data_IF_227065755990
#
_entry.id   IF_227065755990
#
_cell.length_a   1.000
_cell.length_b   1.000
_cell.length_c   1.000
_cell.angle_alpha   90.00
_cell.angle_beta   90.00
_cell.angle_gamma   90.00
#
_symmetry.space_group_name_H-M   'P 1'
#
loop_
_entity.id
_entity.type
_entity.pdbx_description
1 polymer ?
#
# COMPACT_ATOMS: atom_id res chain seq x y z
N UNK A 1 3.50 6.04 18.78
CA UNK A 1 2.99 4.53 18.34
C UNK A 1 3.04 3.31 17.52
N UNK A 2 2.58 2.50 18.46
CA UNK A 2 2.93 1.48 18.32
C UNK A 2 1.46 0.75 17.40
N UNK A 3 2.04 0.43 16.32
CA UNK A 3 0.81 -0.13 15.78
C UNK A 3 1.22 -2.01 15.37
N UNK A 4 0.12 -2.24 16.55
CA UNK A 4 -0.21 -3.76 16.73
C UNK A 4 -1.49 -4.45 15.90
N UNK A 5 -0.13 -5.10 14.96
CA UNK A 5 -1.32 -6.18 14.14
C UNK A 5 -1.80 -7.31 14.36
N UNK A 6 -3.06 -7.79 14.27
CA UNK A 6 -3.30 -9.04 14.89
C UNK A 6 -2.89 -10.24 13.88
N UNK A 7 -2.43 -11.54 14.43
CA UNK A 7 -2.21 -12.51 13.16
C UNK A 7 -3.74 -12.73 13.77
N UNK A 8 -3.98 -14.53 12.55
CA UNK A 8 -4.92 -14.73 12.14
C UNK A 8 -5.77 -15.42 13.54
N UNK A 9 -4.83 -15.73 14.21
CA UNK A 9 -4.90 -16.44 15.58
C UNK A 9 -5.16 -15.63 16.28
N UNK A 10 -6.70 -15.80 16.58
CA UNK A 10 -7.48 -14.84 17.91
C UNK A 10 -6.18 -14.39 19.03
N UNK A 11 -6.11 -12.87 18.74
CA UNK A 11 -6.01 -12.57 20.03
C UNK A 11 -7.13 -11.17 20.16
N UNK A 12 -7.39 -10.87 21.21
CA UNK A 12 -8.76 -10.20 21.92
C UNK A 12 -8.54 -8.52 20.63
N UNK A 13 -9.10 -8.67 19.68
CA UNK A 13 -9.09 -7.61 18.51
C UNK A 13 -10.89 -6.82 18.23
N UNK A 14 -11.41 -5.95 18.02
CA UNK A 14 -12.43 -5.45 18.12
C UNK A 14 -12.84 -6.08 16.45
N UNK A 15 -11.90 -5.76 15.54
CA UNK A 15 -12.39 -6.41 14.29
C UNK A 15 -11.15 -7.21 13.54
N UNK A 16 -11.35 -7.77 12.81
CA UNK A 16 -10.09 -7.99 11.30
C UNK A 16 -10.85 -7.76 10.21
N UNK A 17 -9.87 -7.44 9.29
CA UNK A 17 -9.98 -6.94 8.23
C UNK A 17 -8.95 -7.35 7.00
N UNK A 18 -9.54 -7.77 5.92
CA UNK A 18 -8.60 -8.08 5.16
C UNK A 18 -8.98 -7.27 3.43
N UNK A 19 -7.87 -6.89 3.39
CA UNK A 19 -8.04 -5.89 1.75
C UNK A 19 -6.93 -6.63 0.87
N UNK A 20 -7.72 -6.79 -0.27
CA UNK A 20 -6.81 -6.99 -1.57
C UNK A 20 -6.80 -6.27 -2.85
N UNK A 21 -6.00 -5.62 -3.24
CA UNK A 21 -6.08 -4.47 -4.14
C UNK A 21 -5.22 -5.05 -5.20
N UNK A 22 -5.12 -5.17 -6.56
CA UNK A 22 -4.32 -5.20 -7.60
C UNK A 22 -4.65 -4.09 -8.55
N UNK A 23 -3.85 -3.82 -9.01
CA UNK A 23 -3.43 -2.38 -10.11
C UNK A 23 -3.06 -3.19 -11.17
N UNK A 24 -3.74 -2.80 -12.32
CA UNK A 24 -3.06 -3.06 -14.06
C UNK A 24 -2.32 -1.78 -14.29
N UNK A 25 -0.84 -1.86 -14.57
CA UNK A 25 -0.01 -0.81 -15.12
C UNK A 25 0.30 -0.94 -16.27
N UNK A 26 0.08 -0.24 -17.64
CA UNK A 26 0.52 -0.23 -18.82
C UNK A 26 1.79 0.79 -18.61
N UNK A 27 3.16 0.47 -19.47
CA UNK A 27 4.01 0.81 -19.31
C UNK A 27 5.03 1.35 -21.05
N UNK A 28 5.43 2.62 -21.28
CA UNK A 28 5.80 2.75 -22.46
C UNK A 28 6.96 2.67 -22.50
N UNK A 29 7.17 1.35 -23.17
CA UNK A 29 8.55 1.01 -23.43
C UNK A 29 9.61 1.65 -24.23
N UNK A 30 9.16 3.16 -24.36
CA UNK A 30 10.00 3.52 -25.28
C UNK A 30 10.49 4.70 -24.36
N UNK A 31 10.00 5.22 -23.77
CA UNK A 31 10.01 5.98 -22.53
C UNK A 31 10.96 5.63 -20.99
N UNK A 32 10.68 4.14 -20.98
CA UNK A 32 10.75 3.49 -19.96
C UNK A 32 11.46 2.56 -19.96
N UNK A 33 13.07 1.99 -19.45
CA UNK A 33 13.71 0.94 -19.49
C UNK A 33 13.28 -0.32 -19.21
N UNK A 34 13.06 -1.00 -19.47
CA UNK A 34 12.73 -2.65 -19.42
C UNK A 34 12.74 -2.98 -18.23
N UNK A 35 14.26 -3.21 -18.07
CA UNK A 35 14.76 -3.26 -16.58
C UNK A 35 14.97 -3.06 -15.26
N UNK A 36 13.94 -1.59 -15.31
CA UNK A 36 13.64 -0.98 -13.95
C UNK A 36 12.57 -1.34 -13.81
N UNK A 37 11.15 -2.74 -14.30
CA UNK A 37 10.19 -2.87 -14.88
C UNK A 37 9.50 -3.33 -12.99
N UNK A 38 10.55 -4.34 -12.70
CA UNK A 38 10.57 -4.93 -11.20
C UNK A 38 10.38 -4.10 -10.47
N UNK A 39 11.42 -3.24 -10.47
CA UNK A 39 12.23 -2.29 -9.03
C UNK A 39 10.74 -1.37 -9.45
N UNK A 40 10.50 -0.78 -10.26
CA UNK A 40 9.27 0.09 -9.95
C UNK A 40 7.56 -0.68 -9.84
N UNK A 41 7.39 -1.95 -10.40
CA UNK A 41 6.53 -2.55 -9.67
C UNK A 41 6.35 -2.91 -7.94
N UNK A 42 7.68 -2.66 -7.38
CA UNK A 42 7.67 -2.93 -6.02
C UNK A 42 7.64 -2.19 -5.11
N UNK A 43 8.37 -1.00 -6.10
CA UNK A 43 8.42 -0.03 -5.28
C UNK A 43 7.30 1.38 -5.59
N UNK A 44 7.07 1.93 -6.35
CA UNK A 44 6.27 2.94 -6.94
C UNK A 44 5.00 2.38 -7.27
N UNK A 45 4.27 1.02 -7.75
CA UNK A 45 3.21 0.45 -8.02
C UNK A 45 2.12 0.64 -6.79
N UNK A 46 2.50 0.09 -5.30
CA UNK A 46 2.26 -0.10 -4.58
C UNK A 46 1.97 1.49 -3.71
N UNK A 47 3.00 2.19 -3.68
CA UNK A 47 2.69 4.05 -3.57
C UNK A 47 1.42 4.45 -4.15
N UNK A 48 1.19 3.90 -5.54
CA UNK A 48 -0.12 4.70 -6.39
C UNK A 48 -0.86 3.73 -5.33
N UNK A 49 -1.21 2.33 -5.53
CA UNK A 49 -1.99 1.97 -5.34
C UNK A 49 -2.69 1.99 -3.46
N UNK A 50 -1.57 2.67 -2.68
CA UNK A 50 -1.86 3.32 -1.12
C UNK A 50 -2.91 4.09 -0.60
N UNK A 51 -3.61 5.44 -1.66
CA UNK A 51 -4.58 5.81 -1.26
C UNK A 51 -6.04 4.91 -1.86
N UNK A 52 -6.22 3.82 -2.39
CA UNK A 52 -7.46 3.34 -2.73
C UNK A 52 -7.49 2.09 -1.16
N UNK A 53 -6.08 1.91 -0.93
CA UNK A 53 -6.49 0.65 0.38
C UNK A 53 -6.58 1.54 1.61
N UNK A 54 -6.45 3.19 1.34
CA UNK A 54 -6.34 3.49 2.55
C UNK A 54 -8.07 4.05 3.05
N UNK A 55 -8.74 4.39 1.65
CA UNK A 55 -10.09 4.58 1.22
C UNK A 55 -10.88 3.26 1.85
N UNK A 56 -10.47 2.37 1.10
CA UNK A 56 -11.15 0.78 1.33
C UNK A 56 -11.14 0.49 2.63
N UNK A 57 -10.03 0.84 3.81
CA UNK A 57 -10.00 0.34 5.35
C UNK A 57 -10.82 1.39 5.87
N UNK A 58 -11.11 2.73 5.64
CA UNK A 58 -11.67 3.95 6.06
C UNK A 58 -13.31 3.50 6.04
N UNK A 59 -13.65 3.56 4.90
CA UNK A 59 -15.20 2.79 4.50
C UNK A 59 -15.72 1.91 5.51
N UNK A 60 -14.84 0.54 4.73
CA UNK A 60 -15.36 -0.71 5.30
C UNK A 60 -15.19 -0.51 7.19
N UNK A 61 -14.72 -0.13 7.65
CA UNK A 61 -14.74 0.41 9.36
C UNK A 61 -15.97 0.94 9.65
N UNK A 62 -16.20 2.01 8.76
CA UNK A 62 -17.44 2.91 9.16
C UNK A 62 -18.92 1.95 8.55
N UNK A 63 -18.92 1.34 7.64
CA UNK A 63 -19.36 0.41 6.93
C UNK A 63 -20.14 -0.64 8.31
N UNK A 64 -19.66 -1.30 8.74
CA UNK A 64 -19.50 -2.19 9.77
C UNK A 64 -19.53 -1.24 11.25
N UNK A 65 -19.93 0.01 11.53
CA UNK A 65 -20.09 0.61 12.62
C UNK A 65 -18.76 0.69 13.39
N UNK A 66 -17.72 0.55 13.34
CA UNK A 66 -17.02 0.93 14.14
C UNK A 66 -16.20 2.68 13.91
N UNK A 67 -15.36 2.69 14.51
CA UNK A 67 -14.48 4.07 14.59
C UNK A 67 -14.03 4.46 13.52
N UNK A 68 -14.05 5.32 12.11
CA UNK A 68 -12.91 5.39 11.22
C UNK A 68 -11.73 4.78 11.35
N UNK A 69 -11.19 3.69 10.72
CA UNK A 69 -9.89 3.32 10.21
C UNK A 69 -8.74 4.23 9.87
N UNK A 70 -8.14 4.84 10.09
CA UNK A 70 -7.28 5.29 9.14
C UNK A 70 -5.59 4.95 9.23
N UNK A 71 -4.89 4.55 8.12
CA UNK A 71 -3.84 4.17 8.00
C UNK A 71 -3.23 5.00 8.09
N UNK A 72 -1.71 5.18 8.52
CA UNK A 72 -1.01 6.18 8.67
C UNK A 72 -0.37 6.45 7.18
N UNK A 73 0.03 7.55 7.35
CA UNK A 73 1.36 8.03 6.16
C UNK A 73 2.37 6.86 5.95
N UNK A 74 2.91 6.27 4.81
CA UNK A 74 4.18 6.02 4.59
C UNK A 74 4.86 6.51 3.71
N UNK A 75 6.28 6.56 4.24
CA UNK A 75 7.38 7.05 3.46
C UNK A 75 7.29 6.26 1.88
N UNK A 76 7.00 7.14 0.87
CA UNK A 76 7.44 6.49 -0.12
C UNK A 76 9.24 6.66 -0.55
N UNK A 77 9.38 5.38 -1.65
CA UNK A 77 10.80 4.86 -1.57
C UNK A 77 11.48 6.10 -2.26
N UNK A 78 12.79 6.96 -1.60
CA UNK A 78 13.13 8.15 -2.65
C UNK A 78 14.36 7.32 -3.46
N UNK A 79 13.89 8.10 -4.97
CA UNK A 79 14.78 7.62 -5.75
C UNK A 79 15.76 7.89 -5.50
N UNK A 80 16.57 7.16 -4.89
CA UNK A 80 18.27 7.40 -5.15
C UNK A 80 18.97 7.94 -6.31
N UNK A 81 19.37 8.75 -6.51
CA UNK A 81 20.38 9.54 -7.55
C UNK A 81 20.84 8.60 -8.22
N UNK A 82 21.62 7.63 -9.17
CA UNK A 82 22.29 6.74 -9.06
C UNK A 82 24.10 7.40 -9.20
N UNK A 83 24.59 7.06 -8.14
CA UNK A 83 25.84 7.52 -8.02
C UNK A 83 26.93 7.33 -9.19
N UNK A 84 27.39 9.25 -9.64
CA UNK A 84 27.87 9.24 -10.67
C UNK A 84 29.56 8.05 -10.17
N UNK A 85 29.79 7.38 -10.61
CA UNK A 85 31.30 6.87 -10.72
C UNK A 85 31.96 7.61 -11.27
#
# INVERSE_FOLDING_TARGET
MQFRYGTEEKSDTPFLMRIELSGEFEIDENQFDKKYINDWAMKNAPAILFPFLREQAYALSIRCGFPPFIIPLIQLPSIQKPSSS
#
